data_IF_461644410596
#
_entry.id   IF_461644410596
#
_cell.length_a   1.000
_cell.length_b   1.000
_cell.length_c   1.000
_cell.angle_alpha   90.00
_cell.angle_beta   90.00
_cell.angle_gamma   90.00
#
_symmetry.space_group_name_H-M   'P 1'
#
loop_
_entity.id
_entity.type
_entity.pdbx_description
1 polymer ?
#
# COMPACT_ATOMS: atom_id res chain seq x y z
N UNK A 1 20.03 10.45 8.91
CA UNK A 1 19.13 10.57 8.31
C UNK A 1 18.45 9.32 8.77
N UNK A 2 19.93 8.34 8.69
CA UNK A 2 19.21 6.93 9.69
C UNK A 2 18.53 7.01 11.13
N UNK A 3 19.07 7.68 12.11
CA UNK A 3 18.93 7.80 13.11
C UNK A 3 17.48 8.27 13.20
N UNK A 4 17.23 9.63 12.40
CA UNK A 4 16.07 10.41 12.32
C UNK A 4 14.06 9.42 11.64
N UNK A 5 15.06 8.69 10.85
CA UNK A 5 13.75 8.05 10.34
C UNK A 5 14.00 5.98 10.46
N UNK A 6 14.56 5.99 11.91
CA UNK A 6 14.83 4.77 11.49
C UNK A 6 13.65 3.80 11.47
N UNK A 7 12.29 3.83 12.24
CA UNK A 7 11.42 2.88 12.44
C UNK A 7 11.04 2.66 10.71
N UNK A 8 11.51 3.49 9.82
CA UNK A 8 10.71 3.19 8.08
C UNK A 8 11.59 2.66 7.39
N UNK A 9 13.15 2.59 7.82
CA UNK A 9 14.18 2.02 7.51
C UNK A 9 14.31 0.67 7.81
N UNK A 10 14.30 0.15 8.76
CA UNK A 10 14.31 -1.48 9.28
C UNK A 10 12.96 -1.80 8.17
N UNK A 11 11.78 -1.16 8.25
CA UNK A 11 10.92 -2.01 7.97
C UNK A 11 11.05 -2.22 6.35
N UNK A 12 11.83 -1.10 5.79
CA UNK A 12 12.36 -1.32 4.63
C UNK A 12 13.37 -2.73 4.53
N UNK A 13 14.38 -2.54 5.49
CA UNK A 13 15.38 -3.70 5.48
C UNK A 13 15.22 -4.98 5.59
N UNK A 14 14.12 -5.37 6.30
CA UNK A 14 13.26 -6.23 7.04
C UNK A 14 12.67 -6.90 4.78
N UNK A 15 11.94 -5.74 4.44
CA UNK A 15 11.50 -6.69 2.68
C UNK A 15 12.53 -6.77 1.98
N UNK A 16 13.57 -6.25 2.06
CA UNK A 16 14.86 -6.15 1.25
C UNK A 16 15.22 -7.60 1.45
N UNK A 17 15.82 -7.72 2.65
CA UNK A 17 16.04 -9.24 2.96
C UNK A 17 15.31 -10.66 2.90
N UNK A 18 14.20 -10.29 2.76
CA UNK A 18 13.33 -11.50 2.32
C UNK A 18 13.24 -11.54 0.37
N UNK A 19 13.64 -12.78 0.52
CA UNK A 19 14.41 -12.95 -0.85
C UNK A 19 13.26 -13.85 -2.07
N UNK A 20 12.20 -13.98 -1.26
CA UNK A 20 11.13 -14.03 -1.77
C UNK A 20 9.91 -13.25 -2.36
N UNK A 21 10.08 -12.17 -1.67
CA UNK A 21 9.03 -11.29 -2.16
C UNK A 21 9.88 -10.29 -3.31
N UNK A 22 8.55 -9.41 -3.59
CA UNK A 22 9.45 -8.58 -4.83
C UNK A 22 10.03 -7.46 -4.82
N UNK A 23 10.40 -7.37 -3.64
CA UNK A 23 11.64 -6.32 -3.13
C UNK A 23 13.12 -6.50 -3.15
N UNK A 24 13.29 -7.77 -3.51
CA UNK A 24 14.71 -8.40 -2.89
C UNK A 24 15.62 -7.37 -3.33
N UNK A 25 15.51 -6.73 -4.93
CA UNK A 25 16.58 -6.16 -5.41
C UNK A 25 16.85 -5.10 -4.61
N UNK A 26 15.94 -4.50 -3.39
CA UNK A 26 15.95 -3.53 -3.09
C UNK A 26 17.64 -3.02 -2.51
N UNK A 27 17.87 -3.77 -1.61
CA UNK A 27 19.76 -3.81 -0.97
C UNK A 27 20.52 -2.87 -2.73
N UNK A 28 20.56 -3.70 -3.62
CA UNK A 28 21.50 -3.69 -4.85
C UNK A 28 21.39 -2.20 -5.47
N UNK A 29 20.40 -1.60 -5.39
CA UNK A 29 19.57 -0.40 -5.70
C UNK A 29 19.73 0.48 -4.41
N UNK A 30 19.88 0.17 -3.29
CA UNK A 30 20.42 1.30 -2.61
C UNK A 30 22.28 1.08 -2.63
N UNK A 31 22.64 -0.13 -3.20
CA UNK A 31 24.04 0.09 -3.08
C UNK A 31 24.66 0.68 -4.08
N UNK A 32 24.21 0.63 -5.58
CA UNK A 32 24.39 1.45 -6.53
C UNK A 32 24.09 2.79 -6.12
N UNK A 33 23.16 3.02 -5.69
CA UNK A 33 22.63 4.80 -5.26
C UNK A 33 23.82 5.03 -4.35
N UNK A 34 24.07 4.98 -3.11
CA UNK A 34 25.08 4.81 -2.69
C UNK A 34 26.86 5.32 -3.27
N UNK A 35 26.84 4.06 -3.66
CA UNK A 35 28.20 3.74 -4.93
C UNK A 35 28.30 5.31 -5.48
N UNK A 36 27.18 5.47 -6.54
CA UNK A 36 26.82 6.56 -7.24
C UNK A 36 26.93 8.29 -6.85
N UNK A 37 26.60 7.92 -5.54
CA UNK A 37 26.72 9.22 -4.80
C UNK A 37 28.11 9.81 -4.30
N UNK A 38 28.72 8.87 -3.66
CA UNK A 38 30.45 8.50 -3.66
C UNK A 38 31.27 8.97 -4.92
N UNK A 39 30.88 8.50 -5.96
CA UNK A 39 31.70 8.60 -7.08
C UNK A 39 31.34 10.31 -7.25
N UNK A 40 30.20 10.45 -7.28
CA UNK A 40 29.74 11.83 -7.93
C UNK A 40 30.15 13.57 -7.02
N UNK A 41 30.52 12.48 -5.92
CA UNK A 41 31.16 14.15 -4.73
C UNK A 41 32.83 14.08 -5.23
N UNK A 42 33.15 15.19 -4.74
CA UNK A 42 32.40 16.58 -4.31
C UNK A 42 31.69 17.44 -4.84
N UNK A 43 30.21 17.77 -4.91
CA UNK A 43 29.33 18.59 -5.43
C UNK A 43 29.82 20.31 -5.00
N UNK A 44 29.45 21.04 -6.16
CA UNK A 44 29.59 22.49 -5.92
C UNK A 44 28.48 23.25 -4.82
N UNK A 45 29.01 23.79 -4.25
CA UNK A 45 28.06 24.52 -3.88
C UNK A 45 27.67 26.08 -4.02
N UNK A 46 26.24 26.03 -4.80
CA UNK A 46 25.78 27.17 -5.57
C UNK A 46 25.39 28.03 -4.57
N UNK A 47 25.59 29.27 -4.73
CA UNK A 47 24.84 30.09 -4.07
C UNK A 47 23.23 30.06 -4.36
N UNK A 48 22.20 30.18 -3.32
CA UNK A 48 20.59 30.08 -3.29
C UNK A 48 20.46 31.49 -2.75
N UNK A 49 19.37 32.14 -2.69
CA UNK A 49 18.61 33.26 -2.37
C UNK A 49 17.90 32.63 -0.76
N UNK A 50 17.83 33.27 0.24
CA UNK A 50 17.44 33.25 1.31
C UNK A 50 16.11 32.80 1.82
N UNK A 51 15.48 33.09 0.43
CA UNK A 51 13.69 32.81 0.37
C UNK A 51 13.78 30.93 0.17
N UNK A 52 14.41 30.84 -0.99
CA UNK A 52 14.65 29.38 -1.32
C UNK A 52 15.22 28.34 -0.61
N UNK A 53 16.08 29.16 0.43
CA UNK A 53 16.53 28.18 1.40
C UNK A 53 15.88 27.98 2.53
N UNK A 54 15.01 29.44 2.82
CA UNK A 54 13.72 29.46 4.02
C UNK A 54 13.09 28.59 3.83
N UNK A 55 12.44 28.44 2.29
CA UNK A 55 11.28 27.42 2.04
C UNK A 55 11.30 26.19 1.93
N UNK A 56 13.43 25.91 1.63
CA UNK A 56 13.75 24.33 1.74
C UNK A 56 13.25 24.05 3.51
N UNK A 57 13.85 24.92 4.59
CA UNK A 57 13.36 24.95 5.27
C UNK A 57 12.15 24.20 5.78
N UNK A 58 11.07 24.89 6.00
CA UNK A 58 9.85 25.16 6.13
C UNK A 58 9.21 23.35 5.56
N UNK A 59 9.30 23.32 4.08
CA UNK A 59 9.78 21.53 3.24
C UNK A 59 9.90 20.77 4.11
N UNK A 60 11.70 20.93 4.61
CA UNK A 60 11.71 19.80 5.19
C UNK A 60 11.09 19.47 6.73
N UNK A 61 10.73 20.64 7.34
CA UNK A 61 10.44 20.30 8.72
C UNK A 61 9.13 19.64 8.67
N UNK A 62 8.31 20.38 7.33
CA UNK A 62 6.92 19.66 6.61
C UNK A 62 7.10 18.08 6.44
N UNK A 63 8.17 17.43 5.86
CA UNK A 63 8.23 16.84 5.27
C UNK A 63 8.67 15.59 6.88
N UNK A 64 9.59 16.11 7.61
CA UNK A 64 9.56 15.25 8.86
C UNK A 64 8.22 15.39 9.88
N UNK A 65 7.36 16.33 9.63
CA UNK A 65 5.96 16.20 10.19
C UNK A 65 5.18 15.35 9.29
N UNK A 66 4.78 15.21 8.13
CA UNK A 66 4.01 14.21 7.59
C UNK A 66 4.75 12.97 7.66
N UNK A 67 6.09 12.60 8.02
CA UNK A 67 6.42 10.96 8.15
C UNK A 67 6.05 10.51 9.27
N UNK A 68 6.45 11.66 10.74
CA UNK A 68 5.97 11.44 12.11
C UNK A 68 3.88 11.46 11.72
N UNK A 69 3.25 11.84 10.98
CA UNK A 69 1.69 11.35 11.12
C UNK A 69 1.58 10.41 10.21
N UNK A 70 2.07 9.82 9.04
CA UNK A 70 1.86 8.58 8.82
C UNK A 70 2.35 7.12 9.44
N UNK A 71 3.61 7.34 10.36
CA UNK A 71 3.68 6.69 11.32
C UNK A 71 2.91 5.93 12.51
N UNK A 72 2.04 7.41 13.45
CA UNK A 72 1.24 7.23 13.88
C UNK A 72 -0.01 6.57 13.49
N UNK A 73 -0.48 6.95 11.72
CA UNK A 73 -1.57 6.52 11.02
C UNK A 73 -1.26 4.75 10.60
N UNK A 74 0.13 4.63 11.47
CA UNK A 74 0.63 2.85 10.73
C UNK A 74 0.30 3.11 9.29
N UNK A 75 0.77 4.17 8.49
CA UNK A 75 0.84 3.98 6.78
C UNK A 75 2.41 3.86 6.33
N UNK A 76 2.68 2.88 6.87
CA UNK A 76 4.20 2.66 6.23
C UNK A 76 4.69 3.06 5.03
N UNK A 77 3.63 2.86 3.63
CA UNK A 77 4.24 3.16 2.47
C UNK A 77 4.31 5.00 2.67
N UNK A 78 3.28 6.09 3.32
CA UNK A 78 3.95 7.25 3.05
C UNK A 78 4.96 7.77 4.00
N UNK A 79 5.51 7.09 5.17
CA UNK A 79 6.55 7.18 5.81
C UNK A 79 8.20 6.89 5.16
N UNK A 80 7.85 5.90 4.31
CA UNK A 80 8.64 5.19 3.20
C UNK A 80 9.32 6.68 2.66
N UNK A 81 8.17 6.70 1.56
CA UNK A 81 7.98 7.97 0.61
C UNK A 81 8.73 8.83 1.00
N UNK A 82 8.30 9.68 2.10
CA UNK A 82 8.56 10.82 2.47
C UNK A 82 10.05 11.31 2.64
N UNK A 83 11.16 9.29 3.10
CA UNK A 83 12.65 9.57 2.95
C UNK A 83 13.01 10.31 1.70
N UNK A 84 12.73 10.10 0.62
CA UNK A 84 13.19 11.15 -0.75
C UNK A 84 12.85 12.56 -0.83
N UNK A 85 12.12 13.38 -0.67
CA UNK A 85 11.79 14.40 -0.73
C UNK A 85 12.96 15.10 0.65
N UNK A 86 12.63 14.42 1.83
CA UNK A 86 13.82 14.88 3.13
C UNK A 86 15.01 14.73 2.69
N UNK A 87 15.56 13.67 1.67
CA UNK A 87 16.65 13.25 1.54
C UNK A 87 17.27 15.07 0.30
N UNK A 88 16.07 14.91 -0.57
CA UNK A 88 16.44 16.24 -1.75
C UNK A 88 16.58 17.25 -1.26
N UNK A 89 15.61 17.71 0.16
CA UNK A 89 16.06 18.83 0.49
C UNK A 89 17.25 19.28 1.38
N UNK A 90 17.63 18.23 2.21
CA UNK A 90 18.92 18.48 3.03
C UNK A 90 19.65 18.04 2.14
N UNK A 91 19.59 17.99 0.82
CA UNK A 91 20.89 18.32 -0.30
C UNK A 91 20.61 19.59 -1.02
N UNK A 92 19.29 19.91 -0.87
CA UNK A 92 19.39 21.32 -1.45
C UNK A 92 19.50 22.34 -0.77
N UNK A 93 19.34 22.22 0.85
CA UNK A 93 19.86 22.98 1.80
C UNK A 93 21.61 23.27 2.15
N UNK A 94 22.13 21.94 1.79
CA UNK A 94 23.63 21.83 1.86
C UNK A 94 24.28 22.81 0.40
N UNK A 95 23.96 22.26 -0.73
CA UNK A 95 24.76 22.11 -1.67
C UNK A 95 23.61 23.27 -2.92
N UNK A 96 22.44 23.37 -2.81
CA UNK A 96 21.65 24.54 -3.80
C UNK A 96 20.66 24.05 -4.60
N UNK A 97 19.48 24.46 -4.72
CA UNK A 97 19.08 23.73 -5.62
C UNK A 97 19.40 23.52 -7.08
N UNK A 98 20.49 23.97 -7.57
CA UNK A 98 21.43 24.05 -9.37
C UNK A 98 21.56 22.88 -8.68
N UNK A 99 22.11 22.69 -7.39
CA UNK A 99 23.36 21.67 -7.67
C UNK A 99 22.32 20.40 -6.76
N UNK A 100 21.19 19.71 -6.79
CA UNK A 100 20.00 19.37 -6.35
C UNK A 100 19.41 18.87 -7.78
N UNK A 101 19.32 19.73 -8.64
CA UNK A 101 18.58 19.66 -9.67
C UNK A 101 19.25 19.23 -11.04
N UNK A 102 21.06 19.41 -10.92
CA UNK A 102 21.84 19.26 -11.58
C UNK A 102 21.99 17.31 -11.13
N UNK A 103 21.74 16.54 -10.19
CA UNK A 103 22.06 15.25 -9.56
C UNK A 103 20.39 14.77 -9.37
N UNK A 104 18.95 15.21 -10.07
CA UNK A 104 17.75 15.16 -9.47
C UNK A 104 17.76 13.34 -10.05
N UNK A 105 18.10 13.06 -11.11
CA UNK A 105 17.99 11.22 -11.79
C UNK A 105 18.68 10.30 -10.67
N UNK A 106 20.37 11.02 -10.09
CA UNK A 106 20.64 10.27 -9.50
C UNK A 106 19.57 10.15 -7.61
N UNK A 107 19.44 11.33 -7.43
CA UNK A 107 18.10 11.65 -5.84
C UNK A 107 17.14 11.17 -6.04
N UNK A 108 16.31 10.35 -7.14
CA UNK A 108 15.18 9.76 -7.77
C UNK A 108 15.38 8.25 -7.17
N UNK A 109 16.27 7.94 -7.86
CA UNK A 109 16.71 6.67 -7.90
C UNK A 109 16.09 5.77 -6.47
N UNK A 110 16.06 6.46 -5.70
CA UNK A 110 15.75 5.41 -4.96
C UNK A 110 14.25 4.98 -4.61
N UNK A 111 13.31 5.72 -5.31
CA UNK A 111 11.95 5.12 -5.16
C UNK A 111 11.63 3.71 -5.98
N UNK A 112 12.65 2.84 -6.49
CA UNK A 112 12.85 1.48 -6.79
C UNK A 112 13.40 0.70 -5.96
N UNK A 113 13.46 1.41 -4.75
CA UNK A 113 13.89 0.36 -3.85
C UNK A 113 12.35 0.77 -2.09
N UNK A 114 11.26 1.52 -2.68
CA UNK A 114 9.93 1.64 -1.77
C UNK A 114 9.33 0.86 -2.79
N UNK A 115 8.03 0.37 -1.64
CA UNK A 115 7.02 -0.40 -2.03
C UNK A 115 5.80 0.24 -2.45
N UNK A 116 5.99 1.51 -3.41
CA UNK A 116 4.92 2.61 -3.91
C UNK A 116 4.54 1.57 -5.32
N UNK A 117 5.73 0.59 -5.44
CA UNK A 117 4.61 -0.17 -6.77
C UNK A 117 3.84 -1.81 -6.56
N UNK A 118 3.65 -1.51 -5.58
CA UNK A 118 2.92 -2.51 -4.81
C UNK A 118 1.23 -2.20 -5.16
N UNK A 119 1.33 -1.35 -5.29
CA UNK A 119 -0.04 -0.24 -5.88
C UNK A 119 -0.31 -0.75 -7.36
N UNK A 120 0.54 -1.47 -8.07
CA UNK A 120 0.46 -1.63 -9.10
C UNK A 120 -0.22 -3.13 -9.45
N UNK A 121 0.15 -4.53 -8.49
CA UNK A 121 0.01 -5.85 -8.17
C UNK A 121 -1.28 -6.11 -8.83
N UNK A 122 -2.46 -5.82 -8.63
CA UNK A 122 -3.96 -6.35 -8.80
C UNK A 122 -3.88 -5.78 -10.09
N UNK A 123 -3.29 -4.86 -10.75
CA UNK A 123 -3.53 -4.43 -12.12
C UNK A 123 -2.64 -5.12 -13.25
N UNK A 124 -0.90 -5.80 -12.49
CA UNK A 124 -0.24 -6.50 -13.88
C UNK A 124 -1.12 -8.36 -13.14
N UNK A 125 -1.86 -8.56 -12.27
CA UNK A 125 -2.33 -9.56 -12.40
C UNK A 125 -2.74 -9.96 -13.22
N UNK A 126 -4.08 -9.35 -13.53
CA UNK A 126 -5.21 -9.27 -14.03
C UNK A 126 -4.53 -9.23 -15.89
N UNK A 127 -4.05 -8.23 -15.85
CA UNK A 127 -2.82 -7.98 -17.54
C UNK A 127 -1.93 -9.37 -17.67
N UNK A 128 -1.72 -10.09 -16.72
CA UNK A 128 -0.80 -11.31 -17.10
C UNK A 128 -1.83 -12.47 -17.47
N UNK A 129 -2.81 -12.37 -16.61
CA UNK A 129 -4.12 -13.31 -17.03
C UNK A 129 -4.62 -13.26 -18.12
N UNK A 130 -4.70 -12.32 -18.57
CA UNK A 130 -5.45 -11.82 -19.94
C UNK A 130 -4.65 -12.01 -21.30
N UNK A 131 -3.00 -11.75 -20.84
CA UNK A 131 -2.25 -12.03 -21.97
C UNK A 131 -1.96 -13.26 -22.11
N UNK A 132 -1.42 -13.77 -21.04
CA UNK A 132 -1.33 -15.64 -21.01
C UNK A 132 -2.41 -16.54 -21.83
N UNK A 133 -3.99 -16.10 -21.11
CA UNK A 133 -5.06 -16.48 -21.45
C UNK A 133 -5.15 -16.40 -22.65
N UNK A 134 -5.06 -15.41 -23.57
CA UNK A 134 -4.88 -15.34 -24.80
C UNK A 134 -3.83 -16.22 -25.24
N UNK A 135 -2.48 -16.06 -25.07
CA UNK A 135 -1.69 -17.04 -25.96
C UNK A 135 -1.92 -18.78 -25.53
N UNK A 136 -2.72 -19.16 -24.43
CA UNK A 136 -3.11 -20.33 -24.47
C UNK A 136 -4.20 -20.60 -25.14
N UNK A 137 -5.09 -19.50 -25.31
CA UNK A 137 -6.06 -20.01 -26.56
C UNK A 137 -5.98 -19.61 -27.88
N UNK A 138 -5.05 -19.22 -28.56
CA UNK A 138 -3.98 -19.15 -29.18
C UNK A 138 -3.40 -20.57 -30.05
N UNK A 139 -2.56 -21.08 -28.94
CA UNK A 139 -2.60 -22.15 -29.41
C UNK A 139 -2.95 -23.29 -29.18
N UNK A 140 -4.67 -23.38 -29.13
CA UNK A 140 -5.13 -24.38 -29.04
C UNK A 140 -5.45 -25.47 -27.91
N UNK A 141 -4.69 -24.88 -26.80
CA UNK A 141 -4.73 -26.27 -25.87
C UNK A 141 -5.87 -25.81 -24.84
N UNK A 142 -6.67 -26.89 -24.81
CA UNK A 142 -7.57 -27.18 -23.61
C UNK A 142 -7.56 -26.92 -22.04
N UNK A 143 -7.78 -25.88 -22.03
CA UNK A 143 -7.79 -24.62 -20.81
C UNK A 143 -8.95 -23.97 -20.79
N UNK A 144 -9.42 -24.15 -19.29
CA UNK A 144 -10.52 -22.76 -19.02
C UNK A 144 -10.06 -21.84 -18.43
N UNK A 145 -9.85 -20.66 -18.67
CA UNK A 145 -9.56 -19.54 -18.03
C UNK A 145 -11.03 -19.03 -17.23
N UNK A 146 -10.14 -18.68 -15.65
CA UNK A 146 -11.00 -18.14 -15.27
C UNK A 146 -10.63 -16.99 -14.23
N UNK A 147 -10.55 -15.62 -14.38
CA UNK A 147 -10.22 -14.75 -13.61
C UNK A 147 -8.80 -15.03 -13.58
N UNK A 148 -8.13 -15.13 -12.63
CA UNK A 148 -6.68 -15.26 -12.26
C UNK A 148 -6.12 -17.04 -12.34
N UNK A 149 -6.88 -17.55 -12.61
CA UNK A 149 -6.94 -19.26 -12.75
C UNK A 149 -7.09 -19.82 -13.96
N UNK A 150 -5.75 -20.70 -14.57
CA UNK A 150 -5.90 -21.75 -15.19
C UNK A 150 -5.96 -23.03 -15.49
N UNK A 151 -7.04 -23.36 -15.28
CA UNK A 151 -7.58 -24.68 -15.37
C UNK A 151 -7.45 -25.91 -16.80
N UNK A 152 -6.22 -26.42 -16.68
CA UNK A 152 -6.26 -27.95 -17.36
C UNK A 152 -5.94 -28.96 -17.37
N UNK A 153 -6.35 -29.92 -17.69
CA UNK A 153 -7.11 -31.29 -17.18
C UNK A 153 -6.08 -31.79 -16.26
N UNK A 154 -4.92 -31.65 -15.80
CA UNK A 154 -4.31 -32.50 -14.83
C UNK A 154 -3.80 -31.42 -13.95
N UNK A 155 -4.27 -30.45 -14.09
CA UNK A 155 -3.96 -29.51 -12.52
C UNK A 155 -4.93 -28.04 -13.07
N UNK A 156 -4.60 -26.93 -11.96
CA UNK A 156 -4.70 -25.26 -12.07
C UNK A 156 -3.57 -24.47 -11.77
N UNK A 157 -3.85 -23.80 -12.35
CA UNK A 157 -2.56 -22.43 -12.47
C UNK A 157 -3.18 -21.59 -11.84
N UNK A 158 -2.67 -20.80 -10.64
CA UNK A 158 -3.07 -19.52 -9.98
C UNK A 158 -2.03 -18.33 -10.18
N UNK A 159 -2.25 -17.52 -10.82
CA UNK A 159 -1.47 -16.63 -10.85
C UNK A 159 -1.84 -15.52 -9.60
N UNK A 160 -1.41 -15.44 -8.55
CA UNK A 160 -0.96 -14.90 -7.69
C UNK A 160 -0.14 -13.80 -7.26
N UNK A 161 0.12 -13.26 -6.23
CA UNK A 161 0.75 -12.10 -6.40
C UNK A 161 2.23 -12.07 -6.34
N UNK A 162 3.12 -13.59 -6.16
CA UNK A 162 4.50 -13.77 -6.82
C UNK A 162 4.40 -13.95 -8.17
N UNK A 163 3.51 -14.12 -8.97
CA UNK A 163 3.23 -14.33 -10.40
C UNK A 163 2.75 -13.11 -11.09
N UNK A 164 2.49 -11.51 -10.32
CA UNK A 164 2.08 -10.60 -10.87
C UNK A 164 3.06 -10.03 -11.78
N UNK A 165 4.47 -10.33 -11.59
CA UNK A 165 5.17 -9.45 -12.87
C UNK A 165 5.85 -8.31 -12.28
N UNK A 166 5.55 -8.09 -10.89
CA UNK A 166 5.40 -6.81 -10.18
C UNK A 166 7.40 -6.61 -10.19
N UNK A 167 7.80 -7.83 -9.51
CA UNK A 167 9.84 -7.96 -9.60
C UNK A 167 9.94 -7.50 -11.32
N UNK A 168 9.58 -7.97 -12.44
CA UNK A 168 10.52 -7.91 -12.92
C UNK A 168 10.22 -6.59 -13.59
N UNK A 169 9.00 -6.12 -13.38
CA UNK A 169 8.34 -4.57 -13.60
C UNK A 169 9.37 -4.20 -13.14
N UNK A 170 9.68 -3.54 -12.05
CA UNK A 170 10.51 -2.93 -11.08
C UNK A 170 11.82 -3.18 -11.37
N UNK A 171 12.37 -4.10 -11.03
CA UNK A 171 14.05 -4.52 -11.93
C UNK A 171 13.86 -3.71 -13.40
N UNK A 172 13.35 -3.70 -14.21
CA UNK A 172 13.64 -3.58 -15.58
C UNK A 172 13.74 -2.19 -15.38
N UNK A 173 12.44 -1.51 -15.09
CA UNK A 173 12.20 0.61 -14.66
C UNK A 173 13.56 0.85 -14.08
N UNK A 174 14.06 0.05 -13.35
CA UNK A 174 15.75 0.66 -12.00
C UNK A 174 16.77 0.31 -13.18
N UNK A 175 16.83 -0.93 -14.03
CA UNK A 175 17.96 -0.87 -14.97
C UNK A 175 18.09 0.19 -16.30
N UNK A 176 16.70 0.17 -16.85
CA UNK A 176 16.66 1.30 -17.76
C UNK A 176 17.04 2.53 -17.33
N UNK A 177 16.31 2.84 -16.03
CA UNK A 177 16.67 4.28 -15.40
C UNK A 177 18.25 4.43 -15.10
N UNK A 178 18.70 3.12 -14.68
CA UNK A 178 20.43 3.05 -14.71
C UNK A 178 21.35 3.45 -15.63
N UNK A 179 20.61 2.81 -16.62
CA UNK A 179 20.97 2.66 -18.30
C UNK A 179 20.96 4.30 -19.02
N UNK A 180 19.87 4.77 -18.43
CA UNK A 180 19.70 6.25 -18.76
C UNK A 180 20.53 7.03 -18.23
N UNK A 181 20.41 7.02 -16.60
CA UNK A 181 20.97 7.81 -15.72
C UNK A 181 22.62 7.58 -15.97
N UNK A 182 23.10 6.77 -16.25
CA UNK A 182 24.84 6.62 -16.88
C UNK A 182 25.22 7.25 -18.04
N UNK A 183 24.45 7.11 -19.04
CA UNK A 183 24.67 7.46 -20.13
C UNK A 183 23.71 9.17 -20.67
N UNK A 184 23.70 9.51 -19.20
CA UNK A 184 23.23 10.84 -19.30
C UNK A 184 21.79 11.45 -20.55
N UNK A 185 21.11 10.51 -20.70
CA UNK A 185 20.07 10.49 -22.01
C UNK A 185 18.80 11.76 -21.02
N UNK A 186 18.66 12.49 -22.41
CA UNK A 186 17.58 13.44 -22.27
C UNK A 186 16.13 13.05 -21.59
N UNK A 187 15.56 13.69 -21.46
CA UNK A 187 14.28 13.41 -20.07
C UNK A 187 13.62 12.17 -21.17
N UNK A 188 13.52 12.84 -22.82
CA UNK A 188 12.50 11.97 -23.09
C UNK A 188 13.25 10.24 -23.48
N UNK A 189 14.49 10.52 -23.76
CA UNK A 189 15.14 9.32 -24.26
C UNK A 189 14.91 8.37 -22.87
N UNK A 190 15.18 8.97 -21.59
CA UNK A 190 15.00 7.98 -20.71
C UNK A 190 13.71 7.78 -20.69
N UNK A 191 12.55 8.71 -20.56
CA UNK A 191 10.80 7.61 -20.67
C UNK A 191 10.78 7.16 -21.55
N UNK A 192 11.47 6.72 -22.66
CA UNK A 192 11.21 5.73 -23.91
C UNK A 192 12.14 4.69 -23.31
N UNK A 193 13.15 4.99 -22.74
CA UNK A 193 14.01 3.59 -21.63
C UNK A 193 13.43 2.72 -21.06
N UNK A 194 12.28 3.88 -19.94
CA UNK A 194 11.77 3.25 -19.11
C UNK A 194 10.46 2.32 -19.43
N UNK A 195 9.76 2.95 -20.47
CA UNK A 195 8.51 2.44 -21.47
C UNK A 195 9.23 0.60 -22.10
N UNK A 196 10.49 1.11 -23.09
CA UNK A 196 11.00 -0.32 -23.33
C UNK A 196 11.01 -1.33 -22.10
N UNK A 197 11.93 -0.84 -21.17
CA UNK A 197 12.17 -1.51 -19.86
C UNK A 197 11.01 -2.18 -19.05
N UNK A 198 9.73 -1.25 -19.04
CA UNK A 198 8.36 -1.95 -18.60
C UNK A 198 7.89 -2.72 -19.36
N UNK A 199 7.90 -2.50 -20.84
CA UNK A 199 7.35 -3.86 -21.80
C UNK A 199 8.25 -5.08 -21.60
N UNK A 200 9.77 -4.94 -22.00
CA UNK A 200 10.19 -6.30 -21.46
C UNK A 200 10.32 -6.87 -20.17
N UNK A 201 10.31 -6.44 -19.04
CA UNK A 201 10.23 -6.81 -17.85
C UNK A 201 8.33 -7.57 -17.65
N UNK A 202 7.69 -7.24 -18.52
CA UNK A 202 6.57 -7.55 -18.16
C UNK A 202 6.41 -8.43 -19.45
N UNK A 203 6.94 -8.59 -20.25
CA UNK A 203 7.31 -9.90 -21.66
C UNK A 203 7.38 -10.96 -20.91
N UNK A 204 9.28 -10.48 -20.34
CA UNK A 204 9.64 -12.01 -19.55
C UNK A 204 8.93 -12.70 -18.57
N UNK A 205 8.19 -11.91 -17.83
CA UNK A 205 7.23 -12.51 -16.89
C UNK A 205 5.82 -13.13 -17.79
N UNK A 206 5.24 -12.82 -19.01
CA UNK A 206 4.17 -13.38 -19.51
C UNK A 206 4.89 -14.76 -19.76
N UNK A 207 5.67 -14.47 -20.90
CA UNK A 207 7.04 -15.92 -21.35
C UNK A 207 6.83 -16.24 -19.99
N UNK A 208 7.57 -16.66 -18.98
CA UNK A 208 7.93 -17.50 -17.68
C UNK A 208 6.33 -17.66 -17.52
N UNK A 209 5.41 -17.06 -17.16
CA UNK A 209 4.00 -17.99 -16.99
C UNK A 209 3.11 -18.71 -18.11
N UNK A 210 3.63 -18.09 -19.46
CA UNK A 210 3.02 -18.96 -20.25
C UNK A 210 3.90 -20.69 -20.66
N UNK A 211 4.94 -20.25 -20.26
CA UNK A 211 6.14 -21.55 -20.57
C UNK A 211 5.84 -22.70 -19.48
N UNK A 212 5.15 -22.12 -18.21
CA UNK A 212 5.23 -23.03 -16.88
C UNK A 212 3.35 -23.83 -17.44
N UNK A 213 2.65 -22.98 -17.91
CA UNK A 213 1.44 -23.41 -18.32
C UNK A 213 1.63 -24.99 -19.75
N UNK A 214 1.98 -24.67 -20.54
CA UNK A 214 2.54 -25.29 -21.52
C UNK A 214 3.49 -26.35 -20.86
N UNK A 215 4.28 -26.21 -20.10
CA UNK A 215 5.09 -27.30 -18.97
C UNK A 215 4.37 -28.19 -18.21
N UNK A 216 3.14 -27.70 -17.60
CA UNK A 216 2.50 -27.68 -16.60
C UNK A 216 1.18 -29.04 -17.30
N UNK A 217 1.00 -28.70 -18.08
CA UNK A 217 0.57 -29.98 -19.46
C UNK A 217 1.07 -30.68 -19.48
N UNK A 218 1.99 -30.62 -20.38
CA UNK A 218 3.29 -31.54 -21.23
C UNK A 218 3.84 -32.77 -20.15
N UNK A 219 3.47 -32.26 -19.05
CA UNK A 219 4.55 -32.82 -17.65
C UNK A 219 3.44 -33.37 -16.95
N UNK A 220 2.15 -33.21 -16.84
CA UNK A 220 1.40 -33.36 -16.18
C UNK A 220 1.53 -33.27 -14.38
N UNK A 221 1.90 -31.42 -14.68
CA UNK A 221 2.34 -31.09 -13.50
C UNK A 221 3.36 -31.88 -12.65
N UNK A 222 4.42 -32.60 -13.38
CA UNK A 222 5.60 -33.15 -12.92
C UNK A 222 6.98 -32.51 -12.81
N UNK A 223 6.65 -31.75 -13.94
CA UNK A 223 8.07 -30.69 -13.73
C UNK A 223 8.04 -30.36 -12.81
N UNK A 224 9.77 -30.13 -12.63
CA UNK A 224 10.88 -29.07 -11.65
C UNK A 224 10.44 -28.23 -11.65
N UNK A 225 10.40 -27.73 -12.88
CA UNK A 225 10.32 -26.01 -13.27
C UNK A 225 9.01 -25.84 -12.40
N UNK A 226 7.96 -26.60 -11.91
CA UNK A 226 6.80 -25.92 -11.63
C UNK A 226 6.88 -25.81 -9.86
N UNK A 227 7.99 -26.57 -9.70
CA UNK A 227 8.21 -25.93 -8.12
C UNK A 227 9.59 -24.86 -8.10
N UNK A 228 10.28 -24.54 -9.02
CA UNK A 228 11.29 -23.83 -9.00
C UNK A 228 11.01 -22.62 -10.15
N UNK A 229 9.59 -22.65 -10.28
CA UNK A 229 9.26 -21.25 -11.08
C UNK A 229 10.54 -19.88 -10.83
N UNK A 230 10.51 -19.78 -9.41
CA UNK A 230 11.52 -18.34 -9.26
C UNK A 230 12.48 -18.53 -10.11
N UNK A 231 13.40 -19.90 -10.09
CA UNK A 231 15.21 -19.58 -10.29
C UNK A 231 14.46 -19.80 -12.05
N UNK A 232 13.68 -20.82 -12.79
CA UNK A 232 13.61 -20.30 -14.11
C UNK A 232 13.54 -18.92 -14.49
N UNK A 233 12.01 -18.50 -14.23
CA UNK A 233 11.78 -17.00 -14.47
C UNK A 233 13.19 -15.51 -13.97
N UNK A 234 13.84 -16.10 -13.20
CA UNK A 234 15.16 -15.47 -13.24
C UNK A 234 16.22 -15.36 -14.74
N UNK A 235 16.23 -16.65 -14.82
CA UNK A 235 17.17 -16.89 -16.00
C UNK A 235 16.25 -16.60 -17.22
N UNK A 236 14.66 -17.02 -17.50
CA UNK A 236 14.25 -15.97 -18.81
C UNK A 236 14.39 -14.68 -18.87
N UNK A 237 14.40 -13.76 -17.33
CA UNK A 237 14.83 -12.33 -17.24
C UNK A 237 16.04 -12.07 -17.86
N UNK A 238 17.04 -12.50 -17.52
CA UNK A 238 18.67 -12.57 -17.61
C UNK A 238 18.44 -12.69 -19.01
N UNK A 239 18.09 -13.34 -20.04
CA UNK A 239 18.22 -13.78 -20.99
C UNK A 239 17.61 -12.99 -22.07
N UNK A 240 16.69 -12.02 -21.46
CA UNK A 240 15.78 -10.73 -22.56
C UNK A 240 16.72 -9.46 -21.69
N UNK A 241 17.03 -9.09 -20.56
CA UNK A 241 17.35 -8.13 -20.10
C UNK A 241 18.76 -8.18 -20.29
N UNK A 242 19.81 -8.96 -20.18
CA UNK A 242 21.46 -8.50 -21.13
C UNK A 242 21.58 -8.40 -22.32
N UNK A 243 20.50 -8.55 -23.29
CA UNK A 243 20.96 -8.41 -24.82
C UNK A 243 20.15 -6.71 -24.82
N UNK A 244 19.02 -6.43 -24.02
CA UNK A 244 18.87 -4.98 -24.20
C UNK A 244 19.61 -4.37 -23.28
N UNK A 245 20.11 -4.37 -22.25
CA UNK A 245 21.31 -3.72 -21.79
C UNK A 245 22.57 -3.28 -22.96
N UNK A 246 23.11 -4.85 -23.47
CA UNK A 246 24.66 -4.70 -24.17
C UNK A 246 24.11 -3.63 -25.61
N UNK A 247 23.00 -3.66 -25.51
CA UNK A 247 22.57 -3.16 -27.21
C UNK A 247 21.86 -1.41 -26.78
N UNK A 248 21.52 -1.01 -25.53
CA UNK A 248 21.03 0.03 -24.92
C UNK A 248 22.44 1.45 -25.76
N UNK A 249 21.71 2.30 -26.42
CA UNK A 249 22.39 3.16 -26.93
C UNK A 249 23.67 4.14 -26.02
N UNK A 250 24.95 3.59 -26.19
CA UNK A 250 25.93 4.81 -25.66
C UNK A 250 26.06 6.21 -26.28
N UNK A 251 25.47 7.40 -25.45
CA UNK A 251 25.93 8.48 -25.45
C UNK A 251 27.03 9.03 -25.06
N UNK A 252 28.62 9.06 -25.86
CA UNK A 252 29.17 9.79 -25.07
C UNK A 252 29.04 10.76 -24.54
N UNK A 253 29.47 11.57 -23.12
CA UNK A 253 29.58 12.62 -22.88
C UNK A 253 30.70 13.82 -22.93
N UNK A 254 30.21 14.47 -23.72
CA UNK A 254 30.93 16.02 -24.04
C UNK A 254 31.63 16.56 -22.61
N UNK A 255 32.62 15.97 -21.89
CA UNK A 255 33.11 16.65 -20.77
C UNK A 255 33.89 18.17 -20.92
N UNK A 256 32.45 19.07 -20.52
CA UNK A 256 32.46 20.75 -19.95
C UNK A 256 32.79 20.50 -18.52
N UNK A 257 34.01 20.56 -18.30
CA UNK A 257 34.55 20.46 -16.66
C UNK A 257 34.41 21.70 -16.37
N UNK A 258 34.07 22.58 -16.06
CA UNK A 258 33.48 23.99 -15.10
C UNK A 258 34.35 23.64 -13.81
N UNK A 259 35.68 23.77 -13.58
CA UNK A 259 36.04 24.12 -12.25
C UNK A 259 35.99 24.88 -11.50
N UNK A 260 34.94 25.09 -10.94
CA UNK A 260 34.44 26.25 -9.66
C UNK A 260 35.29 25.98 -8.45
N UNK A 261 36.32 27.11 -7.83
CA UNK A 261 37.17 26.52 -6.49
C UNK A 261 35.88 26.58 -5.59
N UNK A 262 36.43 25.00 -4.54
CA UNK A 262 35.50 24.69 -3.43
C UNK A 262 35.71 25.61 -2.56
N UNK A 263 34.82 26.37 -2.14
CA UNK A 263 34.32 27.28 -1.73
C UNK A 263 33.27 27.01 -0.84
N UNK A 264 33.83 27.50 1.02
CA UNK A 264 33.10 27.58 2.17
C UNK A 264 33.17 25.90 2.60
N UNK A 265 33.66 26.08 3.90
CA UNK A 265 33.75 25.18 5.42
C UNK A 265 32.06 25.07 5.33
N UNK A 266 31.69 24.07 6.04
CA UNK A 266 30.49 24.18 6.38
C UNK A 266 30.04 24.89 7.71
N UNK A 267 29.50 25.79 7.72
CA UNK A 267 28.90 26.63 8.99
C UNK A 267 28.15 25.66 9.96
N UNK A 268 28.82 25.81 11.12
CA UNK A 268 27.85 24.95 12.00
C UNK A 268 26.95 25.05 12.62
N UNK A 269 26.65 25.96 12.11
CA UNK A 269 24.87 26.48 12.01
C UNK A 269 23.94 25.82 10.95
N UNK A 270 24.58 25.54 9.86
CA UNK A 270 23.76 25.46 8.97
C UNK A 270 23.51 23.58 9.20
N UNK A 271 24.71 22.75 9.74
CA UNK A 271 24.36 21.71 9.92
C UNK A 271 23.41 21.28 11.63
N UNK A 272 23.22 22.49 12.21
CA UNK A 272 22.57 21.87 13.28
C UNK A 272 21.10 22.23 12.74
N UNK A 273 21.02 23.11 12.48
CA UNK A 273 19.78 23.61 11.68
C UNK A 273 18.89 22.18 10.79
N UNK A 274 19.89 21.28 9.61
CA UNK A 274 19.31 20.60 9.17
C UNK A 274 19.19 19.41 10.47
N UNK A 275 19.37 19.72 11.12
CA UNK A 275 19.31 18.19 12.82
C UNK A 275 18.47 18.80 12.79
N UNK A 276 17.64 19.91 12.98
CA UNK A 276 16.60 19.83 14.10
C UNK A 276 15.39 20.27 12.87
N UNK A 277 15.36 20.86 11.66
CA UNK A 277 14.40 20.34 11.03
C UNK A 277 14.29 18.78 10.53
N UNK A 278 15.25 17.79 10.58
CA UNK A 278 14.72 16.71 10.23
C UNK A 278 14.34 15.94 11.67
N UNK A 279 14.87 16.56 12.87
CA UNK A 279 14.42 15.62 14.13
C UNK A 279 12.50 16.16 14.85
N UNK A 280 12.02 17.08 13.97
CA UNK A 280 10.89 17.65 14.74
C UNK A 280 9.64 16.02 14.56
N UNK A 281 9.75 15.45 13.54
CA UNK A 281 8.75 14.24 13.20
C UNK A 281 9.14 13.39 13.88
N UNK A 282 10.69 12.83 14.38
CA UNK A 282 10.99 11.76 15.05
C UNK A 282 10.72 12.50 16.76
N UNK A 283 11.15 13.11 16.89
CA UNK A 283 10.91 14.08 18.89
C UNK A 283 9.48 13.90 18.64
N UNK A 284 8.29 14.53 17.96
CA UNK A 284 7.15 14.14 18.31
C UNK A 284 6.89 12.70 18.17
N UNK A 285 7.27 12.01 17.47
CA UNK A 285 7.28 10.23 17.54
C UNK A 285 7.51 9.88 19.08
N UNK A 286 8.91 10.13 19.51
CA UNK A 286 8.99 9.82 20.63
C UNK A 286 8.46 10.53 21.73
N UNK A 287 8.22 11.78 22.04
CA UNK A 287 7.08 12.35 22.86
C UNK A 287 5.43 12.06 22.99
N UNK A 288 4.75 11.71 21.85
CA UNK A 288 3.26 11.69 21.50
C UNK A 288 2.90 9.93 21.19
N UNK A 289 4.44 9.55 20.63
CA UNK A 289 3.48 7.53 19.88
C UNK A 289 4.02 6.84 21.08
N UNK A 290 3.35 7.19 22.14
CA UNK A 290 3.51 6.06 23.51
C UNK A 290 2.91 4.88 23.49
N UNK A 291 3.15 3.92 24.18
CA UNK A 291 2.62 2.39 23.72
C UNK A 291 1.37 2.55 24.28
N UNK A 292 -0.02 1.87 23.63
CA UNK A 292 -1.04 2.10 23.50
C UNK A 292 -1.65 0.99 25.06
N UNK A 293 -2.30 1.87 26.01
CA UNK A 293 -2.97 0.89 27.14
C UNK A 293 -3.97 0.09 26.40
N UNK A 294 -3.37 -1.27 26.81
CA UNK A 294 -4.34 -2.25 27.42
C UNK A 294 -5.49 -2.09 28.17
N UNK A 295 -6.74 -2.32 27.76
CA UNK A 295 -7.98 -2.36 28.67
C UNK A 295 -8.71 -3.16 28.30
N UNK A 296 -9.40 -4.71 29.10
CA UNK A 296 -10.67 -5.27 28.94
C UNK A 296 -11.60 -4.88 28.07
N UNK A 297 -11.81 -5.42 27.22
CA UNK A 297 -13.06 -4.99 26.20
C UNK A 297 -14.00 -5.68 27.37
N UNK A 298 -15.49 -4.36 26.65
CA UNK A 298 -16.56 -5.39 27.77
C UNK A 298 -18.02 -5.23 26.84
N UNK A 299 -18.11 -5.98 26.96
CA UNK A 299 -19.60 -6.84 26.41
C UNK A 299 -20.50 -5.40 26.28
N UNK A 300 -20.99 -4.73 25.10
CA UNK A 300 -22.26 -3.55 25.17
C UNK A 300 -23.50 -3.80 25.19
N UNK A 301 -23.52 -5.09 25.16
CA UNK A 301 -25.06 -5.59 24.23
C UNK A 301 -25.22 -6.91 24.90
N UNK A 302 -24.26 -7.52 25.59
CA UNK A 302 -24.99 -8.82 26.43
C UNK A 302 -26.00 -8.89 27.37
N UNK A 303 -26.39 -7.50 28.00
CA UNK A 303 -26.99 -7.26 28.81
C UNK A 303 -28.77 -7.32 28.70
N UNK A 304 -28.90 -6.74 27.44
CA UNK A 304 -30.33 -6.15 26.56
C UNK A 304 -30.71 -7.33 25.20
N UNK A 305 -30.11 -8.22 25.05
CA UNK A 305 -30.40 -8.78 23.49
C UNK A 305 -29.89 -10.62 24.05
N UNK A 306 -30.72 -11.25 23.18
CA UNK A 306 -30.00 -12.86 22.72
C UNK A 306 -29.13 -13.01 22.30
N UNK A 307 -27.88 -13.74 22.71
CA UNK A 307 -26.66 -13.96 21.43
C UNK A 307 -26.97 -14.59 20.80
N UNK A 308 -26.33 -14.35 19.80
CA UNK A 308 -26.23 -15.46 18.60
C UNK A 308 -25.19 -16.30 17.50
N UNK A 309 -25.00 -16.69 17.00
CA UNK A 309 -23.73 -17.38 16.54
C UNK A 309 -23.54 -16.57 15.35
N UNK A 310 -22.88 -16.24 14.71
CA UNK A 310 -22.26 -15.23 13.70
C UNK A 310 -22.62 -15.91 12.54
N UNK A 311 -22.72 -17.33 12.15
CA UNK A 311 -23.25 -18.35 11.33
C UNK A 311 -24.90 -17.79 10.60
N UNK A 312 -25.52 -17.49 11.55
CA UNK A 312 -26.88 -16.90 11.68
C UNK A 312 -27.13 -14.99 11.10
N UNK A 313 -25.99 -14.63 10.88
CA UNK A 313 -26.30 -13.20 10.46
C UNK A 313 -27.09 -13.33 8.99
N UNK A 314 -27.51 -12.27 8.83
CA UNK A 314 -28.05 -12.05 7.56
C UNK A 314 -27.40 -12.06 6.07
N UNK A 315 -26.00 -11.03 6.80
CA UNK A 315 -25.17 -11.18 5.96
C UNK A 315 -23.69 -10.64 6.39
N UNK A 316 -22.87 -12.54 6.11
CA UNK A 316 -21.73 -12.46 6.95
C UNK A 316 -20.75 -11.57 6.18
N UNK A 317 -20.11 -10.52 7.39
CA UNK A 317 -19.22 -9.66 7.29
C UNK A 317 -17.68 -9.95 6.75
N UNK A 318 -17.03 -9.54 6.10
CA UNK A 318 -15.74 -9.92 5.68
C UNK A 318 -14.40 -9.61 6.31
N UNK A 319 -14.51 -9.65 7.75
CA UNK A 319 -13.45 -8.32 8.68
C UNK A 319 -12.25 -9.22 9.42
N UNK A 320 -11.23 -8.09 9.01
CA UNK A 320 -10.02 -8.74 9.98
C UNK A 320 -10.63 -9.49 11.37
N UNK A 321 -9.41 -10.00 11.96
CA UNK A 321 -10.07 -10.89 13.62
C UNK A 321 -9.80 -9.77 14.27
N UNK A 322 -11.24 -9.51 14.91
CA UNK A 322 -11.38 -8.35 15.89
C UNK A 322 -10.75 -8.68 17.37
N UNK A 323 -10.64 -7.94 18.36
CA UNK A 323 -10.02 -8.32 19.58
C UNK A 323 -11.51 -8.81 20.43
N UNK A 324 -13.05 -8.20 19.73
CA UNK A 324 -13.56 -9.08 20.84
C UNK A 324 -15.10 -8.53 20.06
N UNK A 325 -16.35 -9.42 19.63
CA UNK A 325 -17.00 -9.20 18.72
C UNK A 325 -18.58 -9.91 19.80
N UNK A 326 -19.25 -9.08 19.49
CA UNK A 326 -20.95 -9.51 19.50
C UNK A 326 -21.76 -9.32 18.78
N UNK A 327 -22.37 -10.56 18.69
CA UNK A 327 -23.22 -10.73 18.10
C UNK A 327 -24.89 -11.38 18.70
N UNK A 328 -25.68 -10.52 18.69
CA UNK A 328 -26.98 -10.51 19.43
C UNK A 328 -28.28 -10.02 18.13
N UNK A 329 -29.49 -10.87 18.51
CA UNK A 329 -30.98 -10.37 17.97
C UNK A 329 -31.57 -10.03 19.00
N UNK A 330 -32.37 -9.32 18.14
CA UNK A 330 -33.10 -7.73 19.16
C UNK A 330 -34.92 -7.64 17.80
N UNK A 331 -35.72 -8.59 18.36
CA UNK A 331 -36.80 -8.90 17.02
C UNK A 331 -36.24 -9.31 15.75
N UNK A 332 -36.88 -8.62 14.97
CA UNK A 332 -36.14 -9.44 13.66
C UNK A 332 -34.39 -8.33 13.01
N UNK A 333 -34.29 -7.77 13.78
CA UNK A 333 -32.62 -6.86 14.18
C UNK A 333 -31.51 -7.87 14.19
N UNK A 334 -30.58 -8.17 13.49
CA UNK A 334 -29.51 -8.45 14.09
C UNK A 334 -28.08 -7.57 14.19
N UNK A 335 -27.69 -7.66 15.22
CA UNK A 335 -26.58 -6.61 15.78
C UNK A 335 -25.31 -7.22 15.77
N UNK A 336 -24.42 -6.98 15.18
CA UNK A 336 -22.74 -7.06 15.12
C UNK A 336 -22.17 -5.41 15.29
N UNK A 337 -21.14 -6.06 16.23
CA UNK A 337 -20.48 -5.07 17.14
C UNK A 337 -18.91 -5.70 16.82
N UNK A 338 -18.10 -5.13 16.31
CA UNK A 338 -16.52 -5.92 16.13
C UNK A 338 -15.53 -4.51 16.75
N UNK A 339 -15.35 -5.35 18.17
CA UNK A 339 -13.97 -4.23 18.44
C UNK A 339 -12.78 -4.45 18.30
N UNK A 340 -11.72 -3.22 17.63
CA UNK A 340 -10.65 -3.63 17.77
C UNK A 340 -9.55 -2.40 18.77
N UNK A 341 -8.96 -3.22 19.45
CA UNK A 341 -7.51 -2.44 19.83
C UNK A 341 -5.99 -2.93 20.06
N UNK A 342 -5.86 -1.82 19.90
CA UNK A 342 -3.99 -2.03 19.72
C UNK A 342 -3.06 -2.88 21.13
N UNK A 343 -2.93 -3.90 20.27
CA UNK A 343 -2.05 -4.69 22.04
C UNK A 343 -0.13 -3.88 21.69
N UNK A 344 0.07 -3.57 20.87
CA UNK A 344 1.42 -3.13 20.27
C UNK A 344 1.49 -1.95 19.14
N UNK A 345 2.39 -1.27 19.29
CA UNK A 345 2.47 0.53 19.32
C UNK A 345 2.74 -0.15 17.68
N UNK A 346 3.22 -1.29 17.06
CA UNK A 346 2.70 -1.28 14.98
C UNK A 346 1.82 -1.88 14.61
N UNK A 347 0.57 -1.67 15.67
CA UNK A 347 -0.64 -2.71 15.55
C UNK A 347 -1.44 -1.29 15.13
N UNK A 348 -2.31 -1.73 14.06
CA UNK A 348 -3.21 -0.81 12.87
C UNK A 348 -4.65 -0.54 13.99
N UNK A 349 -4.83 0.22 14.62
CA UNK A 349 -6.02 0.99 15.46
C UNK A 349 -7.18 0.67 14.39
N UNK A 350 -7.29 1.41 13.25
CA UNK A 350 -8.27 0.98 12.45
C UNK A 350 -7.63 0.10 11.03
N UNK A 351 -8.42 -1.15 11.30
CA UNK A 351 -7.70 -1.85 10.37
C UNK A 351 -8.07 -1.77 8.72
N UNK A 352 -7.66 -2.28 7.74
CA UNK A 352 -7.55 -2.18 6.65
C UNK A 352 -8.33 -3.32 6.09
N UNK A 353 -9.87 -2.75 5.61
CA UNK A 353 -10.60 -3.26 4.72
C UNK A 353 -11.08 -2.86 3.64
N UNK A 354 -10.61 -3.65 2.96
CA UNK A 354 -10.75 -3.51 1.40
C UNK A 354 -12.29 -4.10 0.63
N UNK A 355 -12.99 -4.90 1.43
CA UNK A 355 -14.14 -4.76 1.33
C UNK A 355 -14.51 -5.50 2.54
N UNK A 356 -16.16 -5.00 2.26
CA UNK A 356 -17.03 -5.77 3.68
C UNK A 356 -17.95 -7.08 3.70
N UNK A 357 -17.79 -7.26 2.70
CA UNK A 357 -18.74 -8.45 2.00
C UNK A 357 -17.99 -9.20 0.65
N UNK A 358 -18.93 -10.67 0.60
CA UNK A 358 -17.94 -11.48 -0.50
C UNK A 358 -18.79 -10.55 -1.70
N UNK A 359 -18.29 -9.97 -2.30
CA UNK A 359 -18.74 -9.60 -3.70
C UNK A 359 -19.12 -10.72 -5.01
N UNK A 360 -18.60 -11.80 -4.62
CA UNK A 360 -18.99 -13.25 -5.31
C UNK A 360 -20.35 -13.80 -5.04
N UNK A 361 -21.02 -13.51 -4.14
CA UNK A 361 -22.21 -13.78 -3.18
C UNK A 361 -23.23 -12.95 -3.66
N UNK A 362 -22.99 -11.51 -3.26
CA UNK A 362 -23.63 -10.08 -3.07
C UNK A 362 -23.57 -9.23 -3.92
N UNK A 363 -24.37 -8.37 -4.15
CA UNK A 363 -24.44 -7.54 -4.73
C UNK A 363 -25.02 -6.50 -3.76
N UNK A 364 -23.71 -5.03 -3.94
CA UNK A 364 -24.78 -3.69 -3.23
C UNK A 364 -25.49 -3.03 -4.38
N UNK A 365 -27.02 -2.82 -4.32
CA UNK A 365 -27.95 -2.40 -4.59
C UNK A 365 -28.07 -0.84 -4.52
N UNK A 366 -28.15 -0.57 -3.58
CA UNK A 366 -28.26 1.12 -2.97
C UNK A 366 -27.20 0.90 -1.41
N UNK A 367 -27.26 2.30 -1.75
CA UNK A 367 -26.60 3.17 -0.68
C UNK A 367 -26.98 4.62 -0.37
N UNK A 368 -27.32 4.56 0.97
CA UNK A 368 -27.67 6.37 1.39
C UNK A 368 -27.03 6.40 2.49
N UNK A 369 -26.33 7.71 2.74
CA UNK A 369 -25.99 8.12 4.55
C UNK A 369 -27.28 8.55 5.09
N UNK A 370 -27.82 8.26 6.45
CA UNK A 370 -28.59 8.55 6.71
C UNK A 370 -27.71 9.44 8.77
N UNK A 371 -28.55 10.18 8.98
CA UNK A 371 -27.96 10.96 10.27
C UNK A 371 -29.31 10.05 11.12
N UNK A 372 -28.64 9.47 12.27
CA UNK A 372 -28.99 8.97 13.22
C UNK A 372 -28.76 9.60 14.88
N UNK A 373 -29.65 10.66 14.94
CA UNK A 373 -29.02 11.72 15.59
C UNK A 373 -27.88 12.66 15.44
N UNK A 374 -26.75 12.40 16.67
CA UNK A 374 -25.53 12.29 16.56
C UNK A 374 -24.35 11.13 15.61
N UNK A 375 -25.14 10.51 15.16
CA UNK A 375 -24.47 9.47 15.07
C UNK A 375 -24.72 9.31 13.18
N UNK A 376 -23.66 9.21 12.18
CA UNK A 376 -23.67 9.45 10.69
C UNK A 376 -23.24 8.23 10.47
N UNK A 377 -24.59 7.61 10.10
CA UNK A 377 -24.34 5.86 9.54
C UNK A 377 -24.26 5.83 7.76
N UNK A 378 -24.37 4.55 7.06
CA UNK A 378 -24.56 4.37 6.07
C UNK A 378 -25.89 3.17 5.94
N UNK A 379 -26.40 3.44 5.28
CA UNK A 379 -27.91 2.10 5.09
C UNK A 379 -27.16 1.67 3.58
N UNK A 380 -27.21 0.24 3.68
CA UNK A 380 -26.87 -0.35 2.33
C UNK A 380 -28.47 -1.49 2.08
N UNK A 381 -28.86 -1.62 0.88
CA UNK A 381 -28.90 -2.69 0.46
C UNK A 381 -28.01 -3.94 -0.64
N UNK A 382 -28.32 -4.85 0.17
CA UNK A 382 -27.64 -5.79 -0.62
C UNK A 382 -28.53 -6.80 -0.84
N UNK A 383 -28.37 -7.59 -2.42
CA UNK A 383 -28.96 -8.83 -3.06
C UNK A 383 -28.23 -10.05 -3.32
N UNK A 384 -28.61 -10.81 -2.49
CA UNK A 384 -27.89 -12.59 -3.12
C UNK A 384 -27.80 -13.19 -4.37
N UNK A 385 -26.76 -13.15 -4.96
CA UNK A 385 -27.31 -13.46 -6.14
C UNK A 385 -27.77 -14.65 -7.07
N UNK A 386 -27.67 -15.69 -5.53
CA UNK A 386 -28.30 -16.68 -6.62
C UNK A 386 -29.72 -17.34 -5.54
N UNK A 387 -30.00 -16.38 -4.87
CA UNK A 387 -31.08 -16.72 -4.11
C UNK A 387 -32.08 -15.60 -4.29
N UNK A 388 -31.81 -14.52 -4.72
CA UNK A 388 -32.50 -13.40 -4.62
C UNK A 388 -33.15 -12.00 -3.52
N UNK A 389 -32.27 -12.79 -2.33
CA UNK A 389 -32.87 -12.28 -1.25
C UNK A 389 -31.87 -11.07 -0.84
N UNK A 390 -32.89 -10.25 -0.11
CA UNK A 390 -32.48 -8.86 -0.18
C UNK A 390 -31.90 -8.92 1.80
N UNK A 391 -31.20 -7.84 2.26
CA UNK A 391 -30.52 -7.51 3.26
C UNK A 391 -30.21 -6.18 3.16
N UNK A 392 -31.03 -5.61 4.26
CA UNK A 392 -30.49 -4.06 4.60
C UNK A 392 -29.64 -4.38 5.63
N UNK A 393 -28.96 -3.25 5.46
CA UNK A 393 -27.73 -3.00 6.57
C UNK A 393 -27.53 -1.67 7.09
N UNK A 394 -27.52 -1.29 8.17
CA UNK A 394 -26.97 -0.25 8.60
C UNK A 394 -25.43 -0.30 9.56
N UNK A 395 -24.98 0.69 8.89
CA UNK A 395 -23.45 0.55 9.25
C UNK A 395 -22.75 1.80 9.98
N UNK A 396 -22.00 2.02 11.09
CA UNK A 396 -21.22 3.22 11.45
C UNK A 396 -19.65 2.40 12.07
N UNK A 397 -19.28 3.60 12.04
CA UNK A 397 -17.50 3.18 12.88
C UNK A 397 -17.50 4.21 14.03
N UNK A 398 -17.14 3.86 14.91
CA UNK A 398 -16.80 4.87 15.75
C UNK A 398 -15.83 4.68 16.70
N UNK A 399 -15.32 5.36 16.79
CA UNK A 399 -13.29 5.79 17.34
C UNK A 399 -13.28 7.00 17.93
N UNK A 400 -12.87 6.84 19.27
CA UNK A 400 -12.42 8.41 19.96
C UNK A 400 -13.74 8.89 20.43
N UNK A 401 -14.67 8.70 20.70
CA UNK A 401 -15.90 9.53 21.05
C UNK A 401 -16.88 10.03 19.92
N UNK A 402 -16.29 9.72 18.60
CA UNK A 402 -16.88 10.25 17.52
C UNK A 402 -17.26 9.27 16.67
N UNK A 403 -18.68 9.45 15.70
CA UNK A 403 -18.75 8.41 14.80
C UNK A 403 -18.67 9.17 13.43
N UNK A 404 -18.54 7.93 12.38
CA UNK A 404 -18.63 8.30 11.12
C UNK A 404 -19.46 7.01 10.25
N UNK A 405 -19.63 7.36 9.09
CA UNK A 405 -20.16 6.41 8.32
C UNK A 405 -19.40 6.04 7.08
N UNK A 406 -17.77 6.72 6.97
CA UNK A 406 -16.95 6.38 6.18
C UNK A 406 -15.90 5.96 6.63
N UNK A 407 -15.06 4.72 6.42
CA UNK A 407 -13.88 3.69 6.88
C UNK A 407 -12.66 4.89 6.65
N UNK A 408 -12.61 5.66 5.61
CA UNK A 408 -11.65 6.24 5.12
C UNK A 408 -11.55 7.59 6.25
N UNK A 409 -12.84 8.15 6.76
CA UNK A 409 -12.52 9.26 7.71
C UNK A 409 -11.94 8.35 9.09
N UNK A 410 -12.58 7.29 9.46
CA UNK A 410 -12.20 6.47 10.68
C UNK A 410 -10.92 6.34 10.88
N UNK A 411 -10.17 6.42 9.39
CA UNK A 411 -8.40 6.28 9.06
C UNK A 411 -7.87 7.27 9.97
N UNK A 412 -8.46 8.52 9.38
CA UNK A 412 -7.63 10.22 9.28
C UNK A 412 -7.76 9.73 11.19
N UNK A 413 -9.34 10.07 11.52
CA UNK A 413 -9.57 10.45 12.71
C UNK A 413 -8.81 9.74 13.71
N UNK A 414 -8.11 8.22 13.45
CA UNK A 414 -7.06 7.61 14.38
C UNK A 414 -6.06 8.35 14.71
N UNK A 415 -5.58 9.26 14.15
CA UNK A 415 -4.28 10.44 14.44
C UNK A 415 -4.73 10.99 15.47
N UNK A 416 -5.83 11.73 15.69
CA UNK A 416 -6.25 12.58 17.16
C UNK A 416 -6.45 11.28 18.28
N UNK A 417 -7.14 10.18 17.81
CA UNK A 417 -7.35 9.41 18.82
C UNK A 417 -6.10 8.64 19.23
N UNK A 418 -5.01 8.76 18.81
CA UNK A 418 -3.60 7.97 19.42
C UNK A 418 -3.32 9.24 20.03
N UNK A 419 -3.14 9.92 19.45
CA UNK A 419 -2.19 11.44 20.17
C UNK A 419 -3.20 11.61 21.80
N UNK A 420 -4.29 11.30 21.58
CA UNK A 420 -4.73 11.74 22.76
C UNK A 420 -5.37 10.25 24.23
N UNK A 421 -4.25 9.01 23.65
CA UNK A 421 -4.08 7.56 24.41
C UNK A 421 -5.32 6.99 24.18
N UNK A 422 -6.48 7.27 22.89
CA UNK A 422 -7.72 6.29 22.42
C UNK A 422 -6.96 5.50 22.05
N UNK A 423 -7.07 4.18 21.97
CA UNK A 423 -6.91 2.67 21.31
C UNK A 423 -8.07 1.92 21.28
N UNK A 424 -9.32 2.42 21.03
CA UNK A 424 -10.42 1.11 20.96
C UNK A 424 -11.20 2.41 19.19
N UNK A 425 -11.28 0.98 18.63
CA UNK A 425 -12.28 1.15 17.32
C UNK A 425 -13.50 0.53 17.15
N UNK A 426 -14.24 0.46 16.85
CA UNK A 426 -15.75 -0.36 16.46
C UNK A 426 -16.31 -0.35 15.60
N UNK A 427 -17.27 -1.13 15.14
CA UNK A 427 -17.50 -1.51 13.83
C UNK A 427 -18.96 -1.86 14.43
N UNK A 428 -19.86 -1.34 13.99
CA UNK A 428 -21.48 -1.14 14.30
C UNK A 428 -22.16 -1.58 13.02
N UNK A 429 -22.93 -2.91 13.34
CA UNK A 429 -23.64 -3.53 11.67
C UNK A 429 -24.64 -4.49 12.30
N UNK A 430 -25.76 -3.36 12.25
CA UNK A 430 -27.17 -4.24 11.94
C UNK A 430 -27.87 -4.51 11.20
N UNK A 431 -28.83 -5.42 10.45
CA UNK A 431 -28.97 -6.30 9.66
C UNK A 431 -30.74 -6.85 10.12
N UNK A 432 -30.97 -6.40 8.59
CA UNK A 432 -32.48 -7.67 8.37
C UNK A 432 -32.67 -8.05 7.35
N UNK A 433 -33.30 -8.61 7.19
CA UNK A 433 -33.57 -9.58 5.98
C UNK A 433 -35.06 -8.92 5.79
N UNK A 434 -34.90 -8.76 4.27
CA UNK A 434 -36.52 -8.35 3.64
C UNK A 434 -36.79 -8.93 3.20
N UNK A 435 -38.74 -8.55 3.90
CA UNK A 435 -39.65 -9.73 2.88
C UNK A 435 -39.63 -9.50 1.37
N UNK A 436 -39.86 -8.03 0.83
CA UNK A 436 -39.86 -7.45 -0.07
C UNK A 436 -38.41 -6.75 -0.99
N UNK A 437 -38.75 -6.39 -2.08
CA UNK A 437 -37.57 -6.02 -2.25
C UNK A 437 -37.10 -4.48 -3.01
N UNK A 438 -37.85 -4.29 -2.10
CA UNK A 438 -37.93 -2.16 -1.07
C UNK A 438 -37.40 -2.01 -0.01
N UNK A 439 -37.40 -3.34 0.82
CA UNK A 439 -37.23 -3.53 2.29
C UNK A 439 -37.72 -2.34 2.65
N UNK A 440 -39.00 -1.81 2.55
CA UNK A 440 -39.48 -0.29 3.74
C UNK A 440 -39.56 -0.78 5.28
N UNK A 441 -40.90 -1.53 5.25
CA UNK A 441 -41.24 -2.18 6.52
C UNK A 441 -39.98 -2.57 7.13
N UNK A 442 -38.85 -2.80 6.51
CA UNK A 442 -37.44 -3.55 7.55
C UNK A 442 -36.46 -2.27 7.87
N UNK A 443 -36.56 -0.88 7.22
CA UNK A 443 -36.46 0.00 7.27
C UNK A 443 -36.97 0.76 8.31
N UNK A 444 -37.76 0.99 8.52
CA UNK A 444 -38.68 1.49 9.93
C UNK A 444 -38.12 0.64 10.86
N UNK A 445 -38.29 -0.43 10.48
CA UNK A 445 -37.74 -1.35 12.24
C UNK A 445 -36.73 -1.07 11.85
N UNK A 446 -35.75 -1.31 11.34
CA UNK A 446 -34.22 -1.09 11.80
C UNK A 446 -33.58 -0.10 12.55
N UNK A 447 -34.59 1.19 12.16
CA UNK A 447 -34.19 2.66 12.37
C UNK A 447 -35.40 2.80 13.51
N UNK A 448 -35.75 2.34 13.86
CA UNK A 448 -36.25 2.27 15.73
C UNK A 448 -35.42 1.65 16.24
N UNK A 449 -34.84 0.32 16.27
CA UNK A 449 -33.98 -0.23 16.91
C UNK A 449 -32.59 0.58 16.84
N UNK A 450 -32.41 0.94 15.90
CA UNK A 450 -30.81 2.08 15.73
C UNK A 450 -30.94 3.09 16.57
N UNK A 451 -32.49 3.71 16.45
CA UNK A 451 -32.24 5.09 17.79
C UNK A 451 -32.75 4.45 19.02
N UNK A 452 -32.96 3.20 19.24
CA UNK A 452 -33.51 3.10 20.85
C UNK A 452 -31.87 2.63 21.78
N UNK A 453 -30.93 2.37 20.54
CA UNK A 453 -29.44 1.80 21.27
C UNK A 453 -28.67 2.96 21.14
N UNK A 454 -29.29 4.42 20.35
CA UNK A 454 -28.27 5.74 20.57
C UNK A 454 -27.67 5.90 21.41
N UNK A 455 -27.88 6.08 22.72
CA UNK A 455 -27.18 6.04 24.38
C UNK A 455 -26.12 5.19 24.73
N UNK A 456 -26.33 3.69 24.09
CA UNK A 456 -25.10 2.56 23.99
C UNK A 456 -24.33 2.73 22.85
N UNK A 457 -24.47 3.12 21.95
CA UNK A 457 -23.42 3.40 20.57
C UNK A 457 -22.96 4.50 20.53
N UNK A 458 -22.67 5.30 21.19
CA UNK A 458 -22.02 7.63 21.23
C UNK A 458 -20.85 6.80 22.79
N UNK A 459 -21.22 5.93 23.72
CA UNK A 459 -20.22 5.93 24.99
C UNK A 459 -19.30 4.47 24.25
#
# INVERSE_FOLDING_TARGET
MGFAFFPSLTLLYGRWTQWDEGMSHGLMIVGFFIFSLIKSSPWPIHPQSGLITFLSWILLALTSLLWFLADVANIHLLGQLALIPAFILVITIRYGWRTAYAHKWLLLLPIFAIPVWDLLNNSLVNLSSLVVGKWVQLINMPAVIDGNSIFIPFGHILIADGCSGIRYFVISLALGYIVSYLNHYSWRNLLITLVIAAFLGLLANWLRIFILVVVGYETQMQSALMSDHEYFGWALFALIGFPAIYFAPVVKKQTTHEYLPPSTTPRPILMLSIIAGLAIGPLLNAILNEPPVYAPLKDLLSSKANPIPVSHMPLLLTLPTPAHSEHVRIDETYLQIDQYQRAAKQDKLVPYIARLYNNQEWTLEERQTISLGAIQAQLQQYRHKSSGRYVLQLQWFALAGTTTDSLVVAKLLQIPAQLRQQNQFQIFSLQTRCVTSNCETERTSLLSVANSLQDLLIR
#
